data_IF_240504833314
#
_entry.id   IF_240504833314
#
_cell.length_a   1.000
_cell.length_b   1.000
_cell.length_c   1.000
_cell.angle_alpha   90.00
_cell.angle_beta   90.00
_cell.angle_gamma   90.00
#
_symmetry.space_group_name_H-M   'P 1'
#
loop_
_entity.id
_entity.type
_entity.pdbx_description
1 polymer ?
#
# COMPACT_ATOMS: atom_id res chain seq x y z
N UNK A 1 15.20 3.93 5.33
CA UNK A 1 15.90 2.84 5.84
C UNK A 1 16.12 2.23 4.37
N UNK A 2 17.14 1.28 3.76
CA UNK A 2 17.41 0.67 2.55
C UNK A 2 18.04 1.35 0.94
N UNK A 3 18.91 2.58 1.62
CA UNK A 3 19.11 3.00 0.13
C UNK A 3 20.63 2.59 0.12
N UNK A 4 21.05 2.45 -1.16
CA UNK A 4 22.00 1.84 -2.07
C UNK A 4 23.59 2.64 -1.04
N UNK A 5 24.27 1.10 -0.01
CA UNK A 5 25.07 1.54 0.61
C UNK A 5 24.51 2.11 1.98
N UNK A 6 23.66 1.58 2.88
CA UNK A 6 22.89 2.16 3.98
C UNK A 6 23.84 0.81 4.93
N UNK A 7 24.53 1.39 5.88
CA UNK A 7 24.83 0.24 6.97
C UNK A 7 23.93 0.24 8.46
N UNK A 8 23.86 -0.68 9.11
CA UNK A 8 22.78 -0.19 10.28
C UNK A 8 23.89 0.58 11.16
N UNK A 9 24.93 0.49 11.33
CA UNK A 9 25.86 1.48 12.66
C UNK A 9 25.67 2.98 11.96
N UNK A 10 25.58 2.87 10.46
CA UNK A 10 25.46 5.03 10.01
C UNK A 10 23.82 4.98 10.05
N UNK A 11 23.33 4.67 10.02
CA UNK A 11 21.56 4.09 9.78
C UNK A 11 21.31 4.22 11.26
N UNK A 12 21.74 3.95 12.49
CA UNK A 12 21.50 3.63 13.57
C UNK A 12 22.47 5.04 13.98
N UNK A 13 23.15 5.64 13.85
CA UNK A 13 24.23 6.80 14.36
C UNK A 13 23.31 8.11 14.05
N UNK A 14 22.71 7.94 12.84
CA UNK A 14 22.34 9.01 11.68
C UNK A 14 20.51 9.18 12.82
N UNK A 15 19.93 8.09 12.82
CA UNK A 15 19.03 8.21 13.48
C UNK A 15 19.12 8.80 15.06
N UNK A 16 19.97 8.32 15.97
CA UNK A 16 20.69 8.58 17.47
C UNK A 16 20.60 10.17 17.46
N UNK A 17 21.01 10.97 16.46
CA UNK A 17 21.53 12.30 16.09
C UNK A 17 20.19 12.99 15.81
N UNK A 18 19.31 12.64 14.80
CA UNK A 18 17.95 13.04 14.41
C UNK A 18 16.69 12.96 16.04
N UNK A 19 17.34 11.76 16.88
CA UNK A 19 16.78 11.84 18.42
C UNK A 19 17.30 13.22 18.89
N UNK A 20 18.54 13.40 18.89
CA UNK A 20 18.99 14.37 19.61
C UNK A 20 18.52 15.94 19.56
N UNK A 21 18.22 16.01 17.94
CA UNK A 21 17.49 17.17 17.76
C UNK A 21 16.48 17.66 17.73
N UNK A 22 15.65 16.45 19.11
CA UNK A 22 14.22 16.24 20.04
C UNK A 22 13.38 16.81 18.98
N UNK A 23 12.76 16.10 17.85
CA UNK A 23 11.51 16.70 16.77
C UNK A 23 10.44 16.69 17.35
N UNK A 24 9.30 17.01 16.94
CA UNK A 24 8.20 15.98 17.47
C UNK A 24 7.58 14.74 17.29
N UNK A 25 7.58 14.48 15.90
CA UNK A 25 7.92 13.22 15.53
C UNK A 25 8.89 12.93 14.30
N UNK A 26 8.69 11.37 14.22
CA UNK A 26 10.20 11.43 13.63
C UNK A 26 9.73 10.09 12.56
N UNK A 27 9.81 10.02 11.40
CA UNK A 27 9.00 8.95 10.49
C UNK A 27 9.95 8.44 9.60
N UNK A 28 10.12 6.80 9.53
CA UNK A 28 11.17 6.26 8.94
C UNK A 28 10.59 5.72 7.79
N UNK A 29 10.41 5.81 6.83
CA UNK A 29 10.25 5.25 5.12
C UNK A 29 10.96 3.57 4.73
N UNK A 30 10.46 2.85 4.92
CA UNK A 30 11.43 1.78 4.18
C UNK A 30 11.13 2.46 2.81
N UNK A 31 12.37 1.66 1.90
CA UNK A 31 12.58 2.06 0.69
C UNK A 31 11.65 1.19 -0.18
N UNK A 32 11.01 1.95 -1.01
CA UNK A 32 10.48 1.32 -1.77
C UNK A 32 10.88 1.65 -3.34
N UNK A 33 11.40 0.44 -4.17
CA UNK A 33 11.86 0.10 -5.17
C UNK A 33 11.43 0.06 -6.55
N UNK A 34 11.77 0.73 -7.43
CA UNK A 34 11.25 -0.35 -8.82
C UNK A 34 12.10 -0.13 -10.18
N UNK A 35 11.66 -0.79 -10.60
CA UNK A 35 12.43 -1.67 -11.96
C UNK A 35 13.76 -0.89 -12.18
N UNK A 36 13.80 0.86 -12.52
CA UNK A 36 15.01 1.44 -12.54
C UNK A 36 15.72 1.60 -11.30
N UNK A 37 15.28 2.15 -10.03
CA UNK A 37 16.54 2.43 -9.27
C UNK A 37 17.06 0.66 -8.36
N UNK A 38 16.01 0.06 -9.00
CA UNK A 38 17.01 -1.47 -9.13
C UNK A 38 18.27 -2.13 -10.10
N UNK A 39 17.78 -1.43 -11.02
CA UNK A 39 18.34 -1.31 -12.91
C UNK A 39 20.17 -0.35 -12.39
N UNK A 40 19.74 1.02 -11.51
CA UNK A 40 20.52 1.58 -11.78
C UNK A 40 21.23 1.63 -10.33
N UNK A 41 20.94 0.28 -9.40
CA UNK A 41 22.16 0.42 -7.87
C UNK A 41 22.36 -1.01 -7.83
N UNK A 42 21.54 -1.88 -8.17
CA UNK A 42 21.87 -3.33 -8.00
C UNK A 42 21.90 -4.11 -9.66
N UNK A 43 22.54 -5.49 -9.58
CA UNK A 43 22.13 -5.59 -10.99
C UNK A 43 20.51 -6.51 -11.05
N UNK A 44 20.43 -7.15 -10.00
CA UNK A 44 18.69 -7.90 -9.88
C UNK A 44 18.22 -7.47 -8.64
N UNK A 45 16.79 -7.59 -8.09
CA UNK A 45 16.32 -7.77 -7.28
C UNK A 45 16.46 -8.76 -6.48
N UNK A 46 17.24 -10.07 -6.86
CA UNK A 46 17.86 -10.83 -5.91
C UNK A 46 18.61 -10.19 -4.75
N UNK A 47 20.02 -9.74 -5.71
CA UNK A 47 20.75 -8.87 -5.09
C UNK A 47 19.91 -7.52 -4.13
N UNK A 48 19.34 -6.67 -4.39
CA UNK A 48 18.55 -5.92 -3.68
C UNK A 48 17.99 -6.73 -2.15
N UNK A 49 17.85 -7.47 -2.51
CA UNK A 49 16.87 -8.57 -1.28
C UNK A 49 17.64 -9.23 -0.11
N UNK A 50 19.03 -9.37 -0.65
CA UNK A 50 20.19 -9.90 0.06
C UNK A 50 20.88 -9.18 0.67
N UNK A 51 20.60 -7.66 0.62
CA UNK A 51 21.20 -5.97 0.86
C UNK A 51 20.01 -5.75 1.85
N UNK A 52 19.12 -5.51 1.61
CA UNK A 52 17.71 -4.91 1.95
C UNK A 52 17.27 -5.64 3.20
N UNK A 53 16.92 -6.80 3.66
CA UNK A 53 16.07 -7.59 4.75
C UNK A 53 17.17 -7.27 5.83
N UNK A 54 18.65 -7.86 5.85
CA UNK A 54 18.95 -8.39 6.63
C UNK A 54 19.63 -6.74 7.23
N UNK A 55 19.77 -5.53 6.46
CA UNK A 55 19.97 -4.55 7.06
C UNK A 55 18.58 -3.93 7.51
N UNK A 56 17.18 -4.32 6.88
CA UNK A 56 16.55 -3.72 7.89
C UNK A 56 16.10 -4.58 9.02
N UNK A 57 16.24 -5.80 9.00
CA UNK A 57 16.31 -6.45 10.40
C UNK A 57 17.50 -5.45 11.61
N UNK A 58 18.43 -6.11 11.28
CA UNK A 58 19.95 -5.24 12.07
C UNK A 58 19.31 -3.85 12.61
N UNK A 59 18.46 -3.10 12.27
CA UNK A 59 18.36 -1.58 12.04
C UNK A 59 17.14 -1.64 13.36
N UNK A 60 16.15 -2.47 12.61
CA UNK A 60 14.82 -2.32 13.08
C UNK A 60 14.58 -2.81 14.23
N UNK A 61 15.44 -4.26 15.26
CA UNK A 61 15.88 -4.54 16.28
C UNK A 61 16.21 -3.91 17.18
N UNK A 62 17.15 -2.40 16.88
CA UNK A 62 17.61 -1.66 17.98
C UNK A 62 16.78 0.13 17.96
N UNK A 63 16.28 -0.19 16.90
CA UNK A 63 15.29 1.49 16.77
C UNK A 63 14.66 1.72 18.00
N UNK A 64 14.05 0.88 18.24
CA UNK A 64 12.92 1.24 19.75
C UNK A 64 13.97 1.62 20.68
N UNK A 65 15.00 0.77 21.24
CA UNK A 65 15.94 1.23 22.09
C UNK A 65 16.59 2.48 21.81
N UNK A 66 17.00 3.09 21.16
CA UNK A 66 17.39 4.11 20.62
C UNK A 66 16.70 5.49 20.61
N UNK A 67 15.69 5.07 20.21
CA UNK A 67 14.75 6.11 20.55
C UNK A 67 13.39 6.34 22.11
N UNK A 68 13.63 5.02 22.70
CA UNK A 68 13.49 5.31 23.75
C UNK A 68 14.22 5.96 24.75
N UNK A 69 15.44 6.01 24.38
CA UNK A 69 16.74 6.43 25.20
C UNK A 69 16.45 8.28 25.12
N UNK A 70 15.83 8.59 24.12
CA UNK A 70 15.85 9.91 23.72
C UNK A 70 14.25 10.62 23.95
N UNK A 71 13.39 9.25 24.96
CA UNK A 71 12.13 10.36 25.13
C UNK A 71 11.44 9.87 24.06
N UNK A 72 11.38 8.87 22.83
CA UNK A 72 10.38 8.37 21.95
C UNK A 72 9.88 7.48 22.01
N UNK A 73 8.50 7.44 21.69
CA UNK A 73 7.94 5.77 22.06
C UNK A 73 7.77 5.70 19.98
N UNK A 74 7.09 4.48 20.15
CA UNK A 74 6.32 3.60 18.37
C UNK A 74 5.23 4.45 18.61
N UNK A 75 4.84 4.97 17.42
CA UNK A 75 3.05 4.96 17.86
C UNK A 75 2.05 3.91 17.60
N UNK A 76 1.13 4.11 17.76
CA UNK A 76 0.16 2.58 18.22
C UNK A 76 0.15 1.89 16.66
N UNK A 77 0.21 2.74 16.00
CA UNK A 77 0.19 2.13 14.27
C UNK A 77 1.47 1.64 13.69
N UNK A 78 2.61 1.79 14.59
CA UNK A 78 3.59 1.48 14.09
C UNK A 78 3.76 0.09 13.88
N UNK A 79 4.04 -0.66 12.68
CA UNK A 79 4.70 -2.16 13.22
C UNK A 79 6.33 -2.06 12.37
N UNK A 80 7.00 -2.62 13.60
CA UNK A 80 8.51 -2.23 13.16
C UNK A 80 8.67 -3.71 12.64
N UNK A 81 7.75 -4.79 11.94
CA UNK A 81 8.23 -6.05 11.30
C UNK A 81 8.05 -5.48 9.04
N UNK A 82 7.13 -4.36 9.47
CA UNK A 82 6.30 -4.10 7.88
C UNK A 82 7.52 -3.43 7.19
N UNK A 83 7.66 -4.27 6.15
CA UNK A 83 8.76 -3.79 4.94
C UNK A 83 8.30 -2.73 4.27
N UNK A 84 7.07 -2.13 4.28
CA UNK A 84 6.36 -1.29 3.34
C UNK A 84 5.38 0.22 4.09
N UNK A 85 5.38 -0.09 4.95
CA UNK A 85 4.77 0.81 6.11
C UNK A 85 5.88 1.91 6.70
N UNK A 86 5.49 2.56 6.83
CA UNK A 86 6.42 3.86 7.73
C UNK A 86 6.65 3.43 8.68
N UNK A 87 7.62 3.27 9.85
CA UNK A 87 7.65 3.81 11.22
C UNK A 87 7.57 5.20 12.37
N UNK A 88 6.77 5.35 12.73
CA UNK A 88 6.30 6.48 13.30
C UNK A 88 7.03 6.63 14.56
N UNK A 89 7.18 7.37 15.36
CA UNK A 89 8.38 7.40 16.67
C UNK A 89 7.25 8.91 17.00
N UNK A 90 6.86 8.86 18.00
CA UNK A 90 6.17 10.25 18.83
C UNK A 90 6.91 10.46 20.56
N UNK A 91 7.11 11.72 20.29
CA UNK A 91 7.72 12.11 21.79
C UNK A 91 7.33 11.58 22.99
N UNK A 92 7.14 11.06 24.06
CA UNK A 92 6.66 10.70 24.98
C UNK A 92 5.68 11.57 25.78
N UNK A 93 5.95 12.80 25.43
CA UNK A 93 5.48 14.34 26.39
C UNK A 93 4.75 15.28 25.42
N UNK A 94 3.90 15.15 24.65
CA UNK A 94 3.34 15.97 24.02
C UNK A 94 1.83 15.04 23.75
N UNK A 95 0.96 15.63 24.20
CA UNK A 95 -0.20 15.16 23.91
C UNK A 95 -0.83 15.98 22.49
N UNK A 96 -0.35 16.36 21.45
CA UNK A 96 0.03 17.27 20.86
C UNK A 96 -0.42 16.37 19.40
N UNK A 97 -1.38 16.69 18.99
CA UNK A 97 -2.34 15.92 17.64
C UNK A 97 -1.21 15.18 16.68
N UNK A 98 -1.66 13.83 17.07
CA UNK A 98 -0.96 12.55 16.33
C UNK A 98 -1.23 13.35 14.93
N UNK A 99 -0.50 13.80 13.59
CA UNK A 99 -0.80 14.23 12.42
C UNK A 99 -0.12 12.65 11.78
N UNK A 100 -1.76 12.12 11.28
CA UNK A 100 -1.77 10.94 10.70
C UNK A 100 -1.72 10.92 9.19
N UNK A 101 -0.12 11.20 8.78
CA UNK A 101 0.07 11.20 7.41
C UNK A 101 -0.40 9.65 6.55
N UNK A 102 -1.31 9.00 6.77
CA UNK A 102 -1.80 8.26 6.06
C UNK A 102 -1.70 8.33 4.05
N UNK A 103 -0.98 7.86 3.92
CA UNK A 103 -0.66 7.85 2.05
C UNK A 103 -2.12 8.73 1.64
N UNK A 104 -2.49 10.33 1.55
CA UNK A 104 -3.74 10.40 1.27
C UNK A 104 -4.73 10.34 0.26
N UNK A 105 -4.31 9.35 -0.48
CA UNK A 105 -4.90 9.08 -1.60
C UNK A 105 -5.64 7.50 -1.73
N UNK A 106 -5.75 6.98 -0.57
CA UNK A 106 -6.68 5.67 -0.71
C UNK A 106 -7.41 5.76 1.04
N UNK A 107 -8.01 6.99 1.17
CA UNK A 107 -9.28 6.40 2.30
C UNK A 107 -10.45 6.53 1.97
N UNK A 108 -11.18 5.83 2.42
CA UNK A 108 -12.68 6.27 2.41
C UNK A 108 -13.19 7.61 2.76
N UNK A 109 -13.95 8.58 1.79
CA UNK A 109 -13.99 9.40 1.91
C UNK A 109 -15.24 10.19 2.60
N UNK A 110 -15.04 10.24 4.21
CA UNK A 110 -15.95 11.27 4.41
C UNK A 110 -16.69 12.86 4.42
N UNK A 111 -15.33 13.39 3.84
CA UNK A 111 -15.90 14.29 2.86
C UNK A 111 -15.22 14.94 1.60
N UNK A 112 -15.75 15.85 1.18
CA UNK A 112 -15.37 16.62 -0.18
C UNK A 112 -13.77 17.54 0.41
N UNK A 113 -13.14 17.06 -0.30
CA UNK A 113 -11.83 17.92 -0.30
C UNK A 113 -11.60 19.06 -1.60
N UNK A 114 -11.85 20.35 -0.94
CA UNK A 114 -10.90 21.34 -2.26
C UNK A 114 -9.50 21.33 -1.78
N UNK A 115 -8.54 21.03 -2.90
CA UNK A 115 -7.20 21.15 -2.72
C UNK A 115 -6.94 22.23 -3.65
N UNK A 116 -5.66 23.40 -3.65
CA UNK A 116 -4.79 24.16 -4.44
C UNK A 116 -3.60 23.86 -4.54
N UNK A 117 -3.31 24.39 -5.88
CA UNK A 117 -1.55 24.14 -6.31
C UNK A 117 -1.48 22.77 -6.81
N UNK A 118 -0.57 22.96 -7.40
CA UNK A 118 0.07 22.05 -8.28
C UNK A 118 -0.01 20.63 -7.73
N UNK A 119 -0.03 19.31 -8.66
CA UNK A 119 -0.50 18.22 -7.50
C UNK A 119 -0.97 17.78 -6.67
N UNK A 120 -2.02 19.14 -6.46
CA UNK A 120 -3.45 18.85 -5.78
C UNK A 120 -4.51 18.14 -6.12
N UNK A 121 -4.90 17.02 -5.11
CA UNK A 121 -5.91 16.44 -5.36
C UNK A 121 -7.08 16.92 -4.94
N UNK A 122 -8.40 17.23 -5.49
CA UNK A 122 -9.50 17.70 -5.17
C UNK A 122 -10.23 16.62 -5.48
N UNK A 123 -11.83 16.62 -4.94
CA UNK A 123 -12.47 15.68 -4.50
C UNK A 123 -14.11 15.90 -4.35
N UNK A 124 -15.18 15.40 -5.06
CA UNK A 124 -16.08 15.53 -4.11
C UNK A 124 -16.53 13.95 -3.61
N UNK A 125 -16.89 13.77 -2.17
CA UNK A 125 -16.93 12.64 -2.16
C UNK A 125 -18.48 12.17 -2.67
N UNK A 126 -17.64 10.30 -3.11
CA UNK A 126 -18.99 9.30 -3.30
C UNK A 126 -19.23 9.94 -4.71
N UNK A 127 -18.58 11.05 -5.86
CA UNK A 127 -18.90 11.87 -6.54
C UNK A 127 -17.95 11.53 -7.87
N UNK A 128 -16.72 12.19 -7.68
CA UNK A 128 -15.54 12.56 -8.43
C UNK A 128 -14.31 12.91 -7.73
N UNK A 129 -13.18 12.85 -7.94
CA UNK A 129 -12.09 12.62 -8.06
C UNK A 129 -10.94 13.90 -9.18
N UNK A 130 -11.10 15.06 -8.67
CA UNK A 130 -10.67 16.08 -9.85
C UNK A 130 -8.68 16.03 -9.40
N UNK A 131 -7.76 16.41 -10.74
CA UNK A 131 -6.65 16.66 -10.77
C UNK A 131 -5.66 17.27 -11.92
N UNK A 132 -5.00 18.08 -11.33
CA UNK A 132 -3.91 18.39 -12.54
C UNK A 132 -3.09 17.66 -13.40
N UNK A 133 -3.50 17.65 -14.75
CA UNK A 133 -2.76 16.98 -15.21
C UNK A 133 -2.00 17.61 -16.58
N UNK A 134 -0.61 16.95 -16.65
CA UNK A 134 -0.13 17.31 -17.99
C UNK A 134 -0.90 17.48 -19.26
N UNK A 135 -1.29 17.67 -19.78
CA UNK A 135 -2.00 17.81 -21.30
C UNK A 135 -1.70 16.67 -21.60
N UNK A 136 0.08 17.04 -22.69
CA UNK A 136 0.33 16.09 -23.36
C UNK A 136 1.10 14.96 -22.88
N UNK A 137 0.93 14.58 -21.53
CA UNK A 137 1.40 13.88 -20.83
C UNK A 137 0.56 13.29 -19.32
N UNK A 138 -1.22 12.76 -20.05
CA UNK A 138 -2.23 12.59 -18.85
C UNK A 138 -2.05 11.66 -17.87
N UNK A 139 -0.91 11.02 -18.40
CA UNK A 139 -0.77 9.70 -17.59
C UNK A 139 0.61 9.72 -16.64
N UNK A 140 1.31 10.86 -16.49
CA UNK A 140 2.70 11.33 -15.52
C UNK A 140 1.79 11.14 -14.22
N UNK A 141 2.39 11.36 -13.53
CA UNK A 141 2.16 11.53 -12.00
C UNK A 141 3.13 12.83 -11.70
N UNK A 142 3.75 13.32 -12.45
CA UNK A 142 4.63 14.26 -12.53
C UNK A 142 4.25 15.76 -13.64
N UNK A 143 4.14 16.73 -13.49
CA UNK A 143 3.68 17.72 -14.57
C UNK A 143 5.25 17.83 -15.39
N UNK A 144 5.61 17.24 -16.11
CA UNK A 144 6.71 17.33 -16.65
C UNK A 144 7.19 18.79 -17.01
N UNK A 145 6.29 19.58 -16.99
CA UNK A 145 6.53 21.12 -17.39
C UNK A 145 5.61 21.89 -16.11
N UNK A 146 6.26 22.99 -15.22
CA UNK A 146 5.84 22.95 -14.35
C UNK A 146 5.37 24.41 -15.06
N UNK A 147 3.95 24.69 -15.14
CA UNK A 147 3.53 25.97 -16.13
C UNK A 147 2.65 27.07 -15.03
N UNK A 148 2.83 27.88 -15.08
CA UNK A 148 1.65 28.84 -14.38
C UNK A 148 0.58 29.20 -14.82
N UNK A 149 0.77 28.96 -16.79
CA UNK A 149 0.09 29.43 -17.68
C UNK A 149 -1.12 28.34 -18.03
N UNK A 150 -2.43 28.97 -17.36
CA UNK A 150 -4.19 28.12 -17.60
C UNK A 150 -4.27 27.27 -18.58
N UNK A 151 -3.16 27.59 -20.24
CA UNK A 151 -3.82 26.82 -20.89
C UNK A 151 -2.57 25.73 -21.35
N UNK A 152 -1.76 25.53 -20.50
CA UNK A 152 -0.73 24.83 -20.62
C UNK A 152 -1.29 23.35 -19.46
N UNK A 153 -1.73 23.35 -18.87
CA UNK A 153 -2.14 22.45 -18.31
C UNK A 153 -3.73 21.81 -17.80
N UNK A 154 -4.10 20.77 -18.18
CA UNK A 154 -5.74 20.75 -17.89
C UNK A 154 -6.52 19.75 -16.48
N UNK A 155 -7.23 19.35 -16.19
CA UNK A 155 -8.06 19.09 -15.24
C UNK A 155 -8.89 17.87 -15.73
N UNK A 156 -8.17 16.95 -14.98
CA UNK A 156 -8.54 15.37 -15.11
C UNK A 156 -9.88 15.80 -13.88
N UNK A 157 -10.81 14.45 -14.36
CA UNK A 157 -11.68 14.56 -13.85
C UNK A 157 -12.40 12.93 -13.66
N UNK A 158 -12.27 12.34 -12.63
CA UNK A 158 -12.41 10.73 -12.97
C UNK A 158 -13.47 10.46 -11.67
N UNK A 159 -15.01 10.17 -12.49
CA UNK A 159 -16.36 9.86 -11.87
C UNK A 159 -15.87 8.70 -11.49
N UNK A 160 -16.09 8.94 -9.53
CA UNK A 160 -15.68 7.73 -9.16
C UNK A 160 -16.96 6.59 -8.99
N UNK A 161 -16.56 5.34 -9.55
CA UNK A 161 -17.54 4.50 -9.80
C UNK A 161 -17.91 3.74 -8.46
N UNK A 162 -19.45 3.59 -8.39
CA UNK A 162 -19.78 2.74 -6.93
C UNK A 162 -19.06 1.62 -6.51
N UNK A 163 -18.20 0.89 -7.61
CA UNK A 163 -17.79 -0.63 -7.37
C UNK A 163 -16.40 0.01 -6.66
N UNK A 164 -15.51 1.19 -6.78
CA UNK A 164 -14.43 1.87 -6.55
C UNK A 164 -14.45 1.99 -5.06
N UNK A 165 -15.64 2.68 -4.63
CA UNK A 165 -15.48 2.98 -3.24
C UNK A 165 -15.65 1.72 -2.69
N UNK A 166 -16.40 0.62 -2.95
CA UNK A 166 -16.73 -0.49 -1.84
C UNK A 166 -15.09 -0.94 -2.23
N UNK A 167 -14.34 -0.88 -2.92
CA UNK A 167 -12.88 -1.60 -3.21
C UNK A 167 -11.86 -0.89 -2.22
N UNK A 168 -12.10 0.76 -2.00
CA UNK A 168 -11.25 1.42 -1.42
C UNK A 168 -11.69 1.13 0.39
N UNK A 169 -12.81 0.78 0.56
CA UNK A 169 -13.36 0.24 1.60
C UNK A 169 -12.62 -1.17 2.22
N UNK A 170 -12.70 -1.71 1.59
CA UNK A 170 -12.25 -3.29 1.58
C UNK A 170 -10.51 -3.32 1.87
N UNK A 171 -9.75 -2.27 0.64
CA UNK A 171 -8.38 -2.17 0.81
C UNK A 171 -8.39 -1.43 1.78
N UNK A 172 -8.64 -0.32 2.69
CA UNK A 172 -8.32 0.48 3.58
C UNK A 172 -8.55 -0.68 4.99
N UNK A 173 -9.86 -1.01 5.06
CA UNK A 173 -9.83 -1.72 6.21
C UNK A 173 -9.12 -2.95 6.12
N UNK A 174 -8.12 -3.50 5.63
CA UNK A 174 -7.58 -4.47 5.19
C UNK A 174 -6.24 -4.00 5.54
N UNK A 175 -5.78 -3.23 5.26
CA UNK A 175 -4.50 -2.00 6.03
C UNK A 175 -4.37 -2.08 7.27
N UNK A 176 -5.49 -1.38 7.50
CA UNK A 176 -5.59 -0.88 9.20
C UNK A 176 -5.93 -2.31 9.72
N UNK A 177 -6.77 -2.45 10.06
CA UNK A 177 -7.36 -3.71 10.70
C UNK A 177 -7.22 -5.65 10.22
N UNK A 178 -6.61 -5.70 9.13
CA UNK A 178 -6.81 -7.12 8.65
C UNK A 178 -7.86 -7.74 8.55
N UNK A 179 -9.29 -7.26 8.97
CA UNK A 179 -10.36 -7.46 8.99
C UNK A 179 -11.51 -7.05 8.20
N UNK A 180 -12.81 -6.95 7.96
CA UNK A 180 -13.99 -6.20 7.33
C UNK A 180 -14.88 -6.35 8.07
N UNK A 181 -15.51 -5.13 8.90
CA UNK A 181 -16.86 -5.44 9.59
C UNK A 181 -18.09 -5.40 8.74
N UNK A 182 -18.88 -6.33 8.81
CA UNK A 182 -19.70 -6.73 7.50
C UNK A 182 -20.63 -5.71 7.92
N UNK A 183 -21.27 -5.71 9.07
CA UNK A 183 -22.15 -4.07 9.75
C UNK A 183 -21.75 -2.81 9.07
N UNK A 184 -20.62 -2.42 9.72
CA UNK A 184 -19.76 -1.20 9.14
C UNK A 184 -20.00 -0.87 7.49
N UNK A 185 -20.09 -2.03 6.71
CA UNK A 185 -19.73 -2.29 5.43
C UNK A 185 -21.42 -1.94 5.03
N UNK A 186 -22.46 -2.48 5.70
CA UNK A 186 -23.49 -2.97 5.38
C UNK A 186 -24.23 -1.14 5.69
N UNK A 187 -23.82 -0.57 6.75
CA UNK A 187 -24.47 0.47 7.25
C UNK A 187 -24.09 1.63 5.89
N UNK A 188 -22.76 1.69 5.70
CA UNK A 188 -22.50 2.60 4.29
C UNK A 188 -22.67 1.86 3.09
N UNK A 189 -23.11 1.12 2.58
CA UNK A 189 -23.58 0.97 0.92
C UNK A 189 -24.99 0.15 0.98
N UNK A 190 -25.64 -0.06 2.60
CA UNK A 190 -26.63 -0.43 2.16
C UNK A 190 -27.33 -2.14 1.88
N UNK A 191 -25.81 -2.75 1.41
CA UNK A 191 -25.71 -4.56 1.14
C UNK A 191 -24.34 -4.65 1.64
N UNK A 192 -24.26 -6.04 1.72
CA UNK A 192 -23.11 -7.19 2.56
C UNK A 192 -21.77 -6.88 1.48
N UNK A 193 -21.09 -7.57 2.03
CA UNK A 193 -19.91 -7.37 1.42
C UNK A 193 -20.05 -8.70 0.75
N UNK A 194 -20.12 -9.93 1.34
CA UNK A 194 -20.25 -11.04 0.26
C UNK A 194 -21.29 -11.14 -1.20
N UNK A 195 -22.41 -10.14 -0.72
CA UNK A 195 -23.22 -9.66 -1.51
C UNK A 195 -22.78 -9.33 -2.95
N UNK A 196 -21.97 -8.29 -2.74
CA UNK A 196 -21.39 -7.23 -3.48
C UNK A 196 -20.11 -7.91 -4.24
N UNK A 197 -19.54 -8.63 -3.30
CA UNK A 197 -18.54 -9.55 -4.03
C UNK A 197 -18.03 -11.10 -3.48
N UNK A 198 -18.95 -11.59 -4.51
CA UNK A 198 -19.07 -13.03 -4.12
C UNK A 198 -18.35 -14.22 -4.42
N UNK A 199 -17.48 -13.48 -5.60
CA UNK A 199 -16.41 -14.20 -6.52
C UNK A 199 -15.27 -14.54 -5.47
N UNK A 200 -14.82 -12.85 -4.87
CA UNK A 200 -13.46 -12.86 -4.16
C UNK A 200 -13.91 -13.49 -2.63
N UNK A 201 -15.14 -13.36 -2.24
CA UNK A 201 -14.79 -14.02 -0.82
C UNK A 201 -14.85 -15.70 -1.06
N UNK A 202 -15.58 -16.34 -1.76
CA UNK A 202 -15.43 -17.33 -1.84
C UNK A 202 -14.20 -17.90 -2.58
N UNK A 203 -13.32 -17.43 -3.50
CA UNK A 203 -11.97 -17.73 -3.89
C UNK A 203 -10.94 -17.41 -2.57
N UNK A 204 -11.36 -16.33 -1.67
CA UNK A 204 -9.81 -15.83 -1.02
C UNK A 204 -9.98 -17.17 0.21
N UNK A 205 -11.89 -17.39 0.43
CA UNK A 205 -11.64 -18.54 1.09
C UNK A 205 -11.31 -19.78 0.87
N UNK A 206 -11.57 -20.23 -0.65
CA UNK A 206 -11.13 -21.52 -0.91
C UNK A 206 -9.22 -21.63 -0.98
N UNK A 207 -8.68 -20.42 -1.14
CA UNK A 207 -7.37 -20.11 -0.66
C UNK A 207 -6.77 -20.58 0.85
N UNK A 208 -7.95 -20.08 2.03
CA UNK A 208 -7.73 -19.80 3.31
C UNK A 208 -6.99 -18.30 3.75
N UNK A 209 -7.37 -17.55 2.94
CA UNK A 209 -6.61 -16.26 2.68
C UNK A 209 -7.57 -14.73 4.05
N UNK A 210 -9.13 -15.74 3.27
CA UNK A 210 -10.01 -15.21 4.21
C UNK A 210 -10.69 -16.25 4.82
N UNK A 211 -11.46 -16.03 6.16
CA UNK A 211 -12.14 -16.37 7.12
C UNK A 211 -13.20 -15.34 7.08
N UNK A 212 -14.41 -16.39 6.92
CA UNK A 212 -16.06 -15.79 6.57
C UNK A 212 -16.17 -15.79 8.46
N UNK A 213 -17.28 -14.93 8.97
CA UNK A 213 -17.68 -15.17 10.05
C UNK A 213 -19.08 -14.36 10.20
N UNK A 214 -20.15 -14.63 10.88
CA UNK A 214 -20.95 -13.82 10.67
C UNK A 214 -21.19 -12.32 10.96
N UNK A 215 -20.29 -11.52 11.69
CA UNK A 215 -19.71 -10.31 11.84
C UNK A 215 -19.06 -9.61 11.05
N UNK A 216 -17.75 -10.42 10.69
CA UNK A 216 -16.55 -9.93 10.15
C UNK A 216 -15.96 -10.79 8.72
N UNK A 217 -15.44 -10.28 8.23
CA UNK A 217 -14.02 -11.05 6.62
C UNK A 217 -12.94 -10.76 7.13
N UNK A 218 -12.57 -11.83 8.23
CA UNK A 218 -11.00 -12.12 8.98
C UNK A 218 -10.03 -12.29 7.81
N UNK A 219 -8.74 -11.80 7.12
CA UNK A 219 -8.02 -11.63 6.67
C UNK A 219 -6.51 -12.66 7.76
N UNK A 220 -6.29 -13.75 7.53
CA UNK A 220 -5.70 -14.95 7.64
C UNK A 220 -3.87 -14.64 7.31
N UNK A 221 -3.95 -14.14 6.13
CA UNK A 221 -2.50 -14.20 5.63
C UNK A 221 -1.57 -12.84 5.92
N UNK A 222 -0.32 -13.04 6.65
CA UNK A 222 0.25 -12.42 7.57
C UNK A 222 1.83 -11.90 7.11
N UNK A 223 2.10 -12.45 5.71
CA UNK A 223 3.11 -11.95 5.09
C UNK A 223 2.51 -11.25 4.12
N UNK A 224 3.37 -9.51 4.02
CA UNK A 224 3.05 -8.48 3.18
C UNK A 224 2.73 -8.93 1.57
N UNK A 225 4.03 -9.71 1.48
CA UNK A 225 4.04 -10.21 -0.22
C UNK A 225 2.97 -10.83 -0.87
N UNK A 226 2.26 -11.31 0.10
CA UNK A 226 1.08 -12.00 -0.66
C UNK A 226 -0.34 -11.11 -0.50
N UNK A 227 -0.05 -9.97 0.28
CA UNK A 227 -1.17 -8.74 0.12
C UNK A 227 -1.79 -8.00 -0.66
N UNK A 228 -0.76 -7.49 -1.86
CA UNK A 228 -1.52 -6.88 -3.24
C UNK A 228 -2.30 -7.78 -4.16
N UNK A 229 -1.91 -9.14 -4.15
CA UNK A 229 -2.31 -9.96 -5.40
C UNK A 229 -3.73 -10.10 -4.54
N UNK A 230 -3.76 -10.72 -3.72
CA UNK A 230 -5.12 -11.07 -2.68
C UNK A 230 -6.46 -10.18 -2.94
N UNK A 231 -6.15 -8.45 -2.84
CA UNK A 231 -6.98 -7.09 -3.24
C UNK A 231 -7.24 -7.31 -4.33
N UNK A 232 -6.54 -8.09 -5.74
CA UNK A 232 -7.58 -8.03 -6.82
C UNK A 232 -8.61 -8.38 -7.32
N UNK A 233 -8.32 -10.05 -6.30
CA UNK A 233 -9.93 -10.19 -6.15
C UNK A 233 -11.42 -9.47 -6.42
N UNK A 234 -11.16 -8.67 -5.52
CA UNK A 234 -12.11 -7.28 -5.41
C UNK A 234 -12.41 -6.41 -6.01
N UNK A 235 -11.17 -6.41 -7.10
CA UNK A 235 -11.27 -5.50 -8.23
C UNK A 235 -11.94 -5.94 -9.44
N UNK A 236 -12.23 -7.12 -9.20
CA UNK A 236 -12.74 -8.27 -10.58
C UNK A 236 -11.83 -8.55 -11.74
N UNK A 237 -12.05 -9.50 -12.13
CA UNK A 237 -11.25 -10.01 -13.20
C UNK A 237 -11.13 -9.73 -15.01
N UNK A 238 -12.18 -8.96 -14.76
CA UNK A 238 -12.48 -8.15 -16.28
C UNK A 238 -11.29 -7.38 -16.29
N UNK A 239 -11.50 -6.27 -14.85
CA UNK A 239 -10.81 -4.89 -14.54
C UNK A 239 -9.54 -5.35 -14.16
N UNK A 240 -8.90 -6.35 -14.12
CA UNK A 240 -7.50 -6.63 -13.78
C UNK A 240 -7.13 -7.34 -15.55
N UNK A 241 -7.54 -7.92 -15.94
CA UNK A 241 -7.46 -8.37 -17.57
C UNK A 241 -7.23 -7.33 -17.99
N UNK A 242 -7.81 -6.07 -18.36
CA UNK A 242 -7.91 -5.14 -18.92
C UNK A 242 -6.87 -4.17 -18.92
N UNK A 243 -6.40 -3.89 -17.79
CA UNK A 243 -5.26 -3.55 -17.11
C UNK A 243 -3.73 -3.65 -17.36
N UNK A 244 -3.49 -5.26 -17.37
CA UNK A 244 -2.59 -6.04 -17.51
C UNK A 244 -2.11 -6.39 -19.26
N UNK A 245 -3.38 -6.18 -19.84
CA UNK A 245 -3.62 -7.34 -21.33
C UNK A 245 -3.90 -8.49 -21.30
N UNK A 246 -4.25 -9.22 -22.11
CA UNK A 246 -4.45 -10.37 -22.05
C UNK A 246 -3.62 -11.01 -22.31
N UNK A 247 -3.81 -12.06 -20.90
CA UNK A 247 -2.57 -12.88 -20.82
C UNK A 247 -2.14 -13.71 -22.04
N UNK A 248 -1.39 -14.31 -22.00
CA UNK A 248 -0.53 -14.81 -23.26
C UNK A 248 -1.92 -16.40 -23.20
N UNK A 249 -2.27 -16.57 -24.60
CA UNK A 249 -3.00 -17.84 -24.80
C UNK A 249 -1.97 -18.89 -24.48
N UNK A 250 -1.40 -19.88 -23.09
CA UNK A 250 -1.01 -20.81 -22.82
C UNK A 250 -2.42 -21.92 -22.47
N UNK A 251 -2.68 -22.25 -23.34
CA UNK A 251 -3.26 -24.41 -23.29
C UNK A 251 -4.43 -24.25 -22.15
N UNK A 252 -5.12 -23.83 -22.84
CA UNK A 252 -6.77 -24.04 -21.84
C UNK A 252 -6.97 -26.11 -21.39
N UNK A 253 -5.83 -26.68 -20.95
CA UNK A 253 -6.02 -28.21 -21.05
C UNK A 253 -5.37 -28.48 -19.30
N UNK A 254 -4.55 -27.61 -18.93
CA UNK A 254 -3.97 -27.68 -17.81
C UNK A 254 -3.93 -27.26 -16.07
N UNK A 255 -4.70 -27.52 -15.52
CA UNK A 255 -5.43 -27.30 -14.28
C UNK A 255 -4.98 -28.53 -13.70
N UNK A 256 -3.96 -28.45 -12.98
CA UNK A 256 -3.21 -29.71 -12.36
C UNK A 256 -4.27 -29.89 -11.26
N UNK A 257 -4.52 -31.54 -11.32
CA UNK A 257 -5.51 -31.64 -10.13
C UNK A 257 -5.12 -31.29 -8.71
N UNK A 258 -6.24 -30.46 -8.59
CA UNK A 258 -5.90 -29.85 -7.09
C UNK A 258 -5.28 -30.97 -5.50
N UNK A 259 -5.30 -32.08 -5.51
CA UNK A 259 -4.75 -33.04 -5.00
C UNK A 259 -3.32 -33.16 -5.34
N UNK A 260 -2.59 -32.47 -5.18
CA UNK A 260 -0.68 -32.52 -5.24
C UNK A 260 0.17 -31.14 -5.01
N UNK A 261 -1.17 -30.18 -4.52
CA UNK A 261 -0.42 -28.94 -4.56
C UNK A 261 -0.10 -28.57 -2.91
N UNK A 262 0.11 -29.32 -2.11
CA UNK A 262 0.21 -29.19 -0.79
C UNK A 262 1.75 -29.19 -0.31
N UNK A 263 2.45 -28.93 -0.97
CA UNK A 263 3.71 -28.52 -0.44
C UNK A 263 4.72 -28.03 -1.98
N UNK A 264 4.53 -27.29 -2.46
CA UNK A 264 5.07 -26.17 -3.91
C UNK A 264 4.95 -24.69 -3.96
N UNK A 265 5.62 -23.89 -3.55
CA UNK A 265 5.22 -22.46 -3.80
C UNK A 265 5.23 -21.65 -4.97
N UNK A 266 3.86 -21.31 -5.16
CA UNK A 266 3.76 -20.48 -6.42
C UNK A 266 4.92 -20.01 -6.53
N UNK A 267 5.90 -20.17 -7.70
CA UNK A 267 6.90 -19.43 -8.62
C UNK A 267 5.95 -18.94 -9.59
N UNK A 268 5.69 -17.82 -9.54
CA UNK A 268 5.13 -17.55 -11.62
C UNK A 268 6.82 -16.79 -12.12
N UNK A 269 7.52 -17.14 -12.51
CA UNK A 269 8.56 -17.06 -13.16
C UNK A 269 7.97 -16.62 -14.58
N UNK A 270 8.35 -15.19 -14.37
CA UNK A 270 8.18 -14.64 -15.88
C UNK A 270 9.29 -14.50 -16.81
N UNK A 271 9.00 -15.98 -17.49
CA UNK A 271 10.71 -15.71 -18.44
C UNK A 271 10.91 -14.57 -19.52
N UNK A 272 12.05 -13.84 -19.65
CA UNK A 272 12.50 -12.79 -20.50
C UNK A 272 13.01 -13.45 -21.44
N UNK A 273 12.57 -13.41 -23.11
CA UNK A 273 13.04 -13.12 -23.89
C UNK A 273 14.52 -13.09 -24.27
#
# INVERSE_FOLDING_TARGET
>A
LGLKGDTPQEFLSSFEDICQMAPNNICIYPVKTNDKYISENYHNFAEFEEFYYPLFGAVTSQLIATAGKNGFLPSPDTDMKSYVKPMIFVRNHQKGKTLDYTYSHFSIEEASIFCLGFYSHARIANLMDYRHVDRNARNSMFLKHFSSHPPEYAYDVDLISPRFERVKFIVQNFYKHRSLSRAAYRQRYGQDIATDFPYAVRALGTLGVLSPTPERLDFGQKDEKFYYPYLLFFVGRENVLRKTGPLPETSRDDFPNVNKAKNSPLFVTLDAA
#
